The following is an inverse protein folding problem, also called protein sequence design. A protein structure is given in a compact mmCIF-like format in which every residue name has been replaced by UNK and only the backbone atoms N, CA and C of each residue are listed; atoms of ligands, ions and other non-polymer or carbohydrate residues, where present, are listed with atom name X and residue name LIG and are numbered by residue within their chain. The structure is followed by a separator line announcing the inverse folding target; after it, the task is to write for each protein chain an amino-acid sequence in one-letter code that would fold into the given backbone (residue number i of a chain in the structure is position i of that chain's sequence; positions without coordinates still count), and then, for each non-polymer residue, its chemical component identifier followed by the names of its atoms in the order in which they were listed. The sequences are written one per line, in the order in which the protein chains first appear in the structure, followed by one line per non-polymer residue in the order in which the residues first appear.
data_IF_541414995819
#
_entry.id   IF_541414995819
#
_cell.length_a   1.000
_cell.length_b   1.000
_cell.length_c   1.000
_cell.angle_alpha   90.00
_cell.angle_beta   90.00
_cell.angle_gamma   90.00
#
_symmetry.space_group_name_H-M   'P 1'
#
loop_
_entity.id
_entity.type
_entity.pdbx_description
1 polymer ?
#
# COMPACT_ATOMS: atom_id res chain seq x y z
N UNK A 1 2.41 -20.21 -57.48
CA UNK A 1 1.07 -20.71 -57.15
C UNK A 1 1.67 -21.37 -55.75
N UNK A 2 0.70 -20.91 -54.54
CA UNK A 2 0.85 -20.97 -53.35
C UNK A 2 2.58 -20.51 -52.20
N UNK A 3 1.81 -20.32 -51.52
CA UNK A 3 2.51 -20.25 -50.29
C UNK A 3 2.80 -21.09 -49.12
N UNK A 4 3.72 -20.87 -47.90
CA UNK A 4 3.12 -21.43 -46.85
C UNK A 4 4.99 -21.55 -45.93
N UNK A 5 4.48 -19.91 -45.08
CA UNK A 5 4.56 -19.98 -43.63
C UNK A 5 4.98 -21.01 -43.14
N UNK A 6 5.96 -20.30 -42.03
CA UNK A 6 6.39 -20.87 -40.91
C UNK A 6 7.74 -21.27 -40.44
N UNK A 7 8.50 -20.01 -39.35
CA UNK A 7 9.43 -20.55 -38.27
C UNK A 7 9.17 -19.48 -37.87
N UNK A 8 8.56 -20.24 -36.26
CA UNK A 8 8.14 -19.10 -34.93
C UNK A 8 9.92 -19.18 -34.02
N UNK A 9 9.90 -17.48 -33.79
CA UNK A 9 10.38 -16.85 -32.94
C UNK A 9 10.55 -17.24 -31.52
N UNK A 10 11.26 -17.87 -31.04
CA UNK A 10 11.78 -18.23 -29.75
C UNK A 10 12.49 -17.39 -29.35
N UNK A 11 12.11 -16.11 -29.16
CA UNK A 11 12.61 -14.92 -28.30
C UNK A 11 12.28 -15.30 -26.68
N UNK A 12 13.45 -16.00 -25.93
CA UNK A 12 12.70 -15.80 -24.22
C UNK A 12 12.91 -14.17 -24.30
N UNK A 13 11.80 -13.80 -24.07
CA UNK A 13 11.44 -12.32 -23.47
C UNK A 13 11.99 -12.56 -21.70
N UNK A 14 13.50 -12.60 -21.26
CA UNK A 14 13.77 -11.95 -20.31
C UNK A 14 12.21 -10.67 -19.57
N UNK A 15 11.79 -11.06 -18.85
CA UNK A 15 10.57 -9.37 -18.44
C UNK A 15 11.70 -8.76 -17.42
N UNK A 16 12.90 -7.80 -17.75
CA UNK A 16 13.24 -6.85 -17.20
C UNK A 16 12.24 -6.57 -15.76
N UNK A 17 12.80 -6.68 -14.04
CA UNK A 17 12.19 -6.11 -13.26
C UNK A 17 11.86 -4.75 -13.27
N UNK A 18 10.66 -4.16 -13.74
CA UNK A 18 10.59 -2.80 -13.80
C UNK A 18 11.15 -2.39 -12.89
N UNK A 19 11.82 -1.46 -12.76
CA UNK A 19 12.21 -0.32 -11.46
C UNK A 19 11.28 0.32 -10.63
N UNK A 20 11.36 0.55 -9.28
CA UNK A 20 10.03 0.81 -8.24
C UNK A 20 10.09 2.71 -8.66
N UNK A 21 10.62 3.01 -9.45
CA UNK A 21 10.53 4.35 -9.64
C UNK A 21 9.84 4.99 -10.70
N UNK A 22 9.36 3.60 -11.61
CA UNK A 22 8.39 4.44 -12.95
C UNK A 22 6.81 3.36 -12.76
N UNK A 23 6.60 3.51 -11.76
CA UNK A 23 5.16 3.07 -11.62
C UNK A 23 4.19 4.10 -11.37
N UNK A 24 2.89 4.21 -12.81
CA UNK A 24 2.26 5.01 -12.98
C UNK A 24 1.50 5.18 -12.24
N UNK A 25 1.00 4.48 -11.65
CA UNK A 25 -0.06 4.40 -9.99
C UNK A 25 0.93 4.81 -8.69
N UNK A 26 2.02 4.57 -8.56
CA UNK A 26 2.81 5.22 -7.60
C UNK A 26 2.40 6.64 -7.57
N UNK A 27 2.60 7.43 -8.97
CA UNK A 27 2.57 8.95 -9.10
C UNK A 27 1.03 9.32 -8.83
N UNK A 28 0.06 8.82 -9.29
CA UNK A 28 -1.55 8.58 -9.04
C UNK A 28 -2.14 9.26 -7.62
N UNK A 29 -1.43 7.68 -7.08
CA UNK A 29 -1.16 7.41 -5.96
C UNK A 29 -0.94 9.20 -4.79
N UNK A 30 0.13 9.34 -4.92
CA UNK A 30 0.85 10.54 -4.21
C UNK A 30 0.61 11.75 -4.72
N UNK A 31 -0.01 11.94 -6.03
CA UNK A 31 -0.87 13.07 -6.51
C UNK A 31 -2.46 13.21 -5.85
N UNK A 32 -3.14 12.25 -5.44
CA UNK A 32 -4.52 11.80 -5.08
C UNK A 32 -4.08 12.17 -3.65
N UNK A 33 -3.49 11.80 -2.90
CA UNK A 33 -2.78 11.96 -1.33
C UNK A 33 -2.71 13.32 -1.17
N UNK A 34 -2.02 14.38 -1.85
CA UNK A 34 -1.71 15.31 -1.89
C UNK A 34 -2.82 16.62 -2.19
N UNK A 35 -4.04 16.33 -3.16
CA UNK A 35 -5.20 16.19 -3.45
C UNK A 35 -6.11 16.68 -1.81
N UNK A 36 -6.07 15.72 -1.53
CA UNK A 36 -6.95 15.18 0.11
C UNK A 36 -6.17 16.12 1.46
N UNK A 37 -4.98 16.43 0.99
CA UNK A 37 -4.24 17.10 2.22
C UNK A 37 -4.40 18.76 2.54
N UNK A 38 -5.29 18.98 2.01
CA UNK A 38 -5.68 20.00 1.80
C UNK A 38 -5.88 20.80 3.14
N UNK A 39 -4.91 21.88 3.60
CA UNK A 39 -5.46 22.24 5.37
C UNK A 39 -6.57 22.81 5.67
N UNK A 40 -7.56 23.37 4.62
CA UNK A 40 -9.02 23.41 4.86
C UNK A 40 -10.04 22.85 4.76
N UNK A 41 -9.76 20.87 5.30
CA UNK A 41 -10.63 20.20 5.28
C UNK A 41 -10.92 19.93 6.42
N UNK A 42 -11.89 19.92 7.85
CA UNK A 42 -12.20 19.92 8.98
C UNK A 42 -12.92 18.74 8.64
N UNK A 43 -12.59 17.17 8.93
CA UNK A 43 -13.27 16.23 9.88
C UNK A 43 -12.73 14.90 9.73
N UNK A 44 -11.88 14.54 10.28
CA UNK A 44 -11.50 13.50 10.55
C UNK A 44 -11.85 12.84 12.32
N UNK A 45 -12.56 13.81 13.21
CA UNK A 45 -12.22 13.03 14.53
C UNK A 45 -13.58 12.45 14.81
N UNK A 46 -14.89 12.35 13.91
CA UNK A 46 -16.06 11.55 14.68
C UNK A 46 -16.21 10.43 14.27
N UNK A 47 -15.51 9.71 13.04
CA UNK A 47 -15.95 8.54 13.01
C UNK A 47 -15.41 7.05 13.52
N UNK A 48 -15.07 7.11 14.97
CA UNK A 48 -14.92 6.15 16.03
C UNK A 48 -15.84 6.12 16.63
N UNK A 49 -16.59 6.28 16.42
CA UNK A 49 -18.18 5.50 17.51
C UNK A 49 -19.33 4.93 17.20
N UNK A 50 -18.89 3.53 17.68
CA UNK A 50 -20.61 2.49 17.31
C UNK A 50 -20.49 1.46 16.00
N UNK A 51 -19.87 0.51 16.27
CA UNK A 51 -20.46 -0.67 16.19
C UNK A 51 -21.40 -0.65 16.65
N UNK A 52 -22.80 -0.95 15.52
CA UNK A 52 -24.17 -1.02 16.07
C UNK A 52 -24.85 -2.68 16.75
N UNK A 53 -25.41 -2.90 17.86
CA UNK A 53 -26.21 -4.09 17.98
C UNK A 53 -26.43 -4.98 17.09
N UNK A 54 -26.02 -6.07 16.76
CA UNK A 54 -26.16 -6.78 15.70
C UNK A 54 -27.85 -6.99 15.44
N UNK A 55 -27.85 -6.23 14.51
CA UNK A 55 -29.66 -7.15 13.80
C UNK A 55 -29.63 -7.40 13.04
N UNK A 56 -30.17 -9.20 13.22
CA UNK A 56 -30.24 -9.95 12.10
C UNK A 56 -31.10 -9.77 11.37
N UNK A 57 -31.08 -8.34 9.97
CA UNK A 57 -31.36 -8.48 8.83
C UNK A 57 -30.57 -9.14 7.77
N UNK A 58 -30.99 -10.02 7.20
CA UNK A 58 -29.89 -10.63 6.59
C UNK A 58 -29.84 -9.82 5.28
N UNK A 59 -28.81 -8.93 5.20
CA UNK A 59 -27.85 -8.75 4.04
C UNK A 59 -26.68 -8.80 4.37
N UNK A 60 -26.26 -10.04 4.79
CA UNK A 60 -24.63 -10.81 4.78
C UNK A 60 -24.12 -9.91 3.82
N UNK A 61 -23.98 -9.97 2.19
CA UNK A 61 -23.24 -9.67 1.59
C UNK A 61 -23.04 -7.87 1.63
N UNK A 62 -23.77 -7.07 1.89
CA UNK A 62 -23.64 -5.45 2.26
C UNK A 62 -22.75 -5.32 3.74
N UNK A 63 -23.21 -6.58 4.47
CA UNK A 63 -22.44 -6.05 5.70
C UNK A 63 -20.64 -6.54 5.79
N UNK A 64 -20.58 -7.48 4.46
CA UNK A 64 -19.08 -8.08 4.29
C UNK A 64 -18.66 -6.93 3.09
N UNK A 65 -19.39 -6.02 2.25
CA UNK A 65 -18.94 -4.91 1.38
C UNK A 65 -18.59 -3.81 2.10
N UNK A 66 -19.24 -3.67 3.21
CA UNK A 66 -19.10 -2.65 4.42
C UNK A 66 -17.60 -2.90 5.34
N UNK A 67 -17.62 -4.34 5.46
CA UNK A 67 -16.03 -4.27 5.95
C UNK A 67 -15.10 -4.36 4.82
N UNK A 68 -15.05 -4.94 3.97
CA UNK A 68 -14.07 -4.82 3.05
C UNK A 68 -13.75 -3.21 2.41
N UNK A 69 -14.60 -2.27 2.21
CA UNK A 69 -14.78 -1.10 2.96
C UNK A 69 -13.79 -0.35 3.85
N UNK A 70 -14.13 -1.00 4.85
CA UNK A 70 -13.18 -0.37 6.31
C UNK A 70 -11.67 -1.15 5.95
N UNK A 71 -11.62 -2.26 5.56
CA UNK A 71 -10.26 -2.99 5.55
C UNK A 71 -9.80 -1.69 4.49
N UNK A 72 -10.19 -1.78 3.38
CA UNK A 72 -9.32 -0.61 2.54
C UNK A 72 -9.40 0.75 2.72
N UNK A 73 -10.25 1.60 3.59
CA UNK A 73 -10.25 2.99 3.86
C UNK A 73 -8.69 2.64 5.19
N UNK A 74 -8.52 1.60 5.95
CA UNK A 74 -7.80 1.78 6.91
C UNK A 74 -6.48 1.69 6.08
N UNK A 75 -6.33 0.86 5.16
CA UNK A 75 -5.02 0.54 3.79
C UNK A 75 -4.57 1.60 4.01
N UNK A 76 -5.44 2.53 2.85
CA UNK A 76 -5.42 3.75 2.28
C UNK A 76 -4.25 4.60 3.58
N UNK A 77 -5.12 4.99 4.45
CA UNK A 77 -4.67 5.83 5.49
C UNK A 77 -3.50 5.05 5.97
N UNK A 78 -3.24 3.87 6.38
CA UNK A 78 -1.69 2.88 6.62
C UNK A 78 -1.03 3.46 5.74
N UNK A 79 -0.63 3.57 4.75
CA UNK A 79 0.37 3.20 3.68
C UNK A 79 0.41 5.20 3.41
N UNK A 80 -0.44 5.17 3.29
CA UNK A 80 -0.60 7.47 3.50
C UNK A 80 0.33 7.89 4.29
N UNK A 81 0.43 7.17 5.32
CA UNK A 81 1.08 7.82 6.49
C UNK A 81 2.29 7.13 6.61
N UNK A 82 2.93 5.99 6.54
CA UNK A 82 4.09 5.35 6.02
C UNK A 82 5.18 6.29 5.10
N UNK A 83 4.13 6.77 3.51
CA UNK A 83 4.78 7.52 3.34
C UNK A 83 5.25 8.62 3.47
N UNK A 84 4.06 9.09 4.47
CA UNK A 84 4.95 10.83 4.94
C UNK A 84 6.12 10.85 6.26
N UNK A 85 6.00 9.54 6.94
CA UNK A 85 7.37 9.23 7.44
C UNK A 85 7.95 9.02 6.41
N UNK A 86 8.64 7.99 5.50
CA UNK A 86 9.50 8.23 4.47
C UNK A 86 10.03 9.61 4.34
N UNK A 87 8.93 10.36 3.36
CA UNK A 87 8.93 11.38 2.90
C UNK A 87 9.26 12.87 3.23
N UNK A 88 8.81 12.98 4.37
CA UNK A 88 8.34 14.23 5.23
C UNK A 88 9.18 14.28 6.62
N UNK A 89 10.08 13.03 6.72
CA UNK A 89 10.79 12.89 7.76
C UNK A 89 12.41 12.31 7.64
N UNK A 90 12.42 10.65 7.28
CA UNK A 90 13.41 10.31 6.88
C UNK A 90 14.75 10.81 5.76
N UNK A 91 13.78 11.54 4.73
CA UNK A 91 14.39 11.78 3.38
C UNK A 91 14.78 13.28 4.35
N UNK A 92 14.00 14.28 4.30
CA UNK A 92 14.91 15.73 4.63
C UNK A 92 16.03 15.57 5.93
N UNK A 93 15.91 14.05 7.11
CA UNK A 93 16.42 14.06 7.87
C UNK A 93 18.09 14.15 7.82
N UNK A 94 18.18 12.59 6.98
CA UNK A 94 19.47 12.28 6.00
C UNK A 94 19.89 13.50 4.82
N UNK A 95 19.24 14.45 4.58
CA UNK A 95 19.78 15.34 3.54
C UNK A 95 20.25 16.38 4.65
N UNK A 96 19.14 16.66 5.39
CA UNK A 96 20.18 17.81 6.28
C UNK A 96 21.15 17.41 6.88
N UNK A 97 21.52 16.25 7.13
CA UNK A 97 22.38 15.13 7.84
C UNK A 97 23.91 15.34 7.28
N UNK A 98 23.60 15.29 6.23
CA UNK A 98 24.68 15.34 4.82
C UNK A 98 24.94 17.03 4.71
N UNK A 99 24.82 17.79 4.74
CA UNK A 99 24.69 19.16 4.57
C UNK A 99 25.45 19.80 5.64
N UNK A 100 24.91 20.07 6.69
CA UNK A 100 25.45 20.13 8.34
C UNK A 100 25.95 19.08 8.82
N UNK A 101 27.14 19.00 9.69
CA UNK A 101 27.88 17.75 10.20
C UNK A 101 27.00 17.72 11.51
N UNK A 102 25.94 17.25 11.22
CA UNK A 102 24.98 16.72 12.24
C UNK A 102 25.71 16.16 13.28
N UNK A 103 25.06 16.30 14.71
CA UNK A 103 25.87 15.95 15.89
C UNK A 103 25.24 14.21 15.96
N UNK A 104 24.15 13.95 15.36
CA UNK A 104 23.76 12.38 15.30
C UNK A 104 24.45 11.79 13.79
N UNK A 105 24.93 10.55 13.86
CA UNK A 105 25.57 9.72 12.78
C UNK A 105 24.39 9.14 11.85
N UNK A 106 24.60 8.91 10.34
CA UNK A 106 23.85 8.62 9.54
C UNK A 106 22.65 7.46 9.54
N UNK A 107 23.79 6.40 10.46
CA UNK A 107 23.57 5.02 11.10
C UNK A 107 22.53 5.13 12.09
N UNK A 108 22.69 6.06 13.34
CA UNK A 108 22.05 5.87 14.17
C UNK A 108 20.39 6.71 13.65
N UNK A 109 20.26 7.99 12.44
CA UNK A 109 19.41 8.34 11.95
C UNK A 109 18.57 6.89 10.92
N UNK A 110 19.40 6.35 10.41
CA UNK A 110 18.60 5.21 9.94
C UNK A 110 17.79 3.67 10.87
N UNK A 111 18.63 3.50 11.98
CA UNK A 111 18.34 3.07 12.84
C UNK A 111 16.77 3.23 14.03
N UNK A 112 16.60 4.53 13.51
CA UNK A 112 15.26 5.14 14.18
C UNK A 112 14.08 4.46 13.19
N UNK A 113 14.34 4.83 12.04
CA UNK A 113 13.26 3.99 10.97
C UNK A 113 13.48 2.56 10.88
N UNK A 114 13.93 2.00 11.41
CA UNK A 114 14.31 0.17 11.36
C UNK A 114 13.91 -0.34 9.93
N UNK A 115 12.80 -1.04 9.69
CA UNK A 115 12.64 -1.79 8.97
C UNK A 115 11.15 -1.31 8.06
N UNK A 116 10.98 0.11 8.15
CA UNK A 116 9.45 0.62 8.21
C UNK A 116 9.74 1.06 6.46
N UNK A 117 10.47 1.03 6.30
CA UNK A 117 10.53 0.91 4.38
C UNK A 117 10.10 -0.23 3.89
N UNK A 118 10.85 -1.52 4.49
CA UNK A 118 10.17 -2.91 3.99
C UNK A 118 8.83 -2.67 4.41
N UNK A 119 8.13 -2.68 5.34
CA UNK A 119 6.67 -2.79 5.72
C UNK A 119 6.41 -1.56 4.87
N UNK A 120 6.81 -0.44 4.56
CA UNK A 120 6.05 0.17 3.52
C UNK A 120 5.74 -0.50 2.17
N UNK A 121 6.50 -1.29 1.53
CA UNK A 121 7.11 -1.70 0.18
C UNK A 121 5.76 -3.03 0.51
N UNK A 122 5.88 -3.55 1.60
CA UNK A 122 4.50 -5.02 1.82
C UNK A 122 3.28 -4.31 1.44
N UNK A 123 3.45 -3.27 2.65
CA UNK A 123 1.75 -2.48 2.44
C UNK A 123 1.06 -1.86 1.05
N UNK A 124 2.32 -1.34 0.10
CA UNK A 124 1.40 -1.20 -1.11
C UNK A 124 1.11 -2.04 -1.84
N UNK A 125 1.70 -3.21 -1.72
CA UNK A 125 1.63 -4.62 -2.41
C UNK A 125 0.05 -5.13 -2.08
N UNK A 126 0.19 -4.89 -0.66
CA UNK A 126 -1.30 -4.91 0.07
C UNK A 126 -2.50 -4.12 -0.79
N UNK A 127 -1.96 -3.05 -0.78
CA UNK A 127 -2.69 -1.90 -1.30
C UNK A 127 -3.62 -2.21 -2.19
N UNK A 128 -2.47 -2.72 -3.44
CA UNK A 128 -2.81 -2.72 -4.91
C UNK A 128 -3.70 -3.93 -5.00
N UNK A 129 -3.23 -4.88 -4.42
CA UNK A 129 -4.69 -6.14 -4.43
C UNK A 129 -5.80 -5.60 -3.69
N UNK A 130 -5.74 -5.30 -2.68
CA UNK A 130 -7.21 -4.80 -1.97
C UNK A 130 -7.87 -4.09 -2.80
N UNK A 131 -6.94 -2.51 -3.38
CA UNK A 131 -7.79 -2.14 -4.18
C UNK A 131 -8.11 -3.11 -5.63
N UNK A 132 -8.00 -3.67 -6.32
CA UNK A 132 -8.03 -4.51 -7.56
C UNK A 132 -9.58 -5.49 -7.22
N UNK A 133 -9.29 -5.80 -5.84
CA UNK A 133 -10.21 -6.66 -5.26
C UNK A 133 -11.74 -5.93 -4.40
N UNK A 134 -11.36 -5.02 -4.45
CA UNK A 134 -12.23 -3.62 -3.92
C UNK A 134 -12.78 -3.15 -5.03
N UNK A 135 -12.50 -2.74 -6.30
CA UNK A 135 -13.31 -2.28 -7.19
C UNK A 135 -13.60 -3.49 -8.18
N UNK A 136 -13.45 -5.33 -7.97
CA UNK A 136 -13.75 -6.32 -8.87
C UNK A 136 -14.64 -6.84 -7.66
N UNK A 137 -15.31 -6.18 -6.90
CA UNK A 137 -15.97 -7.35 -5.76
C UNK A 137 -17.27 -7.77 -6.01
N UNK A 138 -17.33 -8.92 -6.10
CA UNK A 138 -18.35 -10.09 -6.51
C UNK A 138 -18.86 -10.88 -5.41
N UNK A 139 -19.69 -11.53 -5.03
CA UNK A 139 -20.83 -11.79 -4.02
C UNK A 139 -19.45 -13.44 -3.68
N UNK A 140 -19.10 -13.54 -4.33
CA UNK A 140 -18.33 -14.91 -4.35
C UNK A 140 -16.81 -14.76 -4.10
N UNK A 141 -16.51 -13.19 -4.35
CA UNK A 141 -14.62 -12.90 -3.97
C UNK A 141 -14.81 -13.31 -2.49
N UNK A 142 -13.22 -13.61 -2.21
CA UNK A 142 -12.97 -14.07 -0.89
C UNK A 142 -11.97 -13.34 -0.38
N UNK A 143 -12.17 -12.47 0.71
CA UNK A 143 -11.01 -11.52 1.27
C UNK A 143 -9.93 -12.60 1.63
N UNK A 144 -9.98 -13.43 2.65
CA UNK A 144 -9.10 -14.35 3.18
C UNK A 144 -8.33 -14.95 2.08
N UNK A 145 -8.45 -15.25 0.94
CA UNK A 145 -6.95 -15.67 0.16
C UNK A 145 -6.25 -14.59 0.06
N UNK A 146 -6.58 -13.33 0.37
CA UNK A 146 -5.53 -12.28 -0.02
C UNK A 146 -4.66 -11.96 1.79
N UNK A 147 -5.12 -12.20 2.71
CA UNK A 147 -4.70 -12.46 3.24
C UNK A 147 -3.41 -13.60 3.81
N UNK A 148 -4.09 -14.45 3.14
CA UNK A 148 -2.89 -15.83 3.22
C UNK A 148 -1.89 -15.79 2.54
N UNK A 149 -2.51 -15.14 1.12
CA UNK A 149 -1.38 -14.55 0.49
C UNK A 149 -0.03 -13.82 1.12
N UNK A 150 -0.43 -12.66 1.66
CA UNK A 150 0.21 -11.99 2.49
C UNK A 150 0.72 -12.48 4.11
N UNK A 151 -0.46 -13.19 5.05
CA UNK A 151 0.67 -13.58 6.33
C UNK A 151 2.05 -13.98 6.45
N UNK A 152 1.99 -15.16 5.21
CA UNK A 152 3.69 -15.28 5.62
C UNK A 152 4.69 -14.45 6.03
N UNK A 153 4.26 -12.83 5.06
CA UNK A 153 5.70 -11.88 4.56
C UNK A 153 5.08 -11.00 5.97
N UNK A 154 3.91 -11.20 6.58
CA UNK A 154 3.63 -10.27 7.99
C UNK A 154 4.40 -10.70 8.81
N UNK A 155 5.44 -11.61 8.78
CA UNK A 155 6.75 -11.77 9.60
C UNK A 155 7.15 -10.77 10.04
N UNK A 156 7.38 -9.76 8.87
CA UNK A 156 8.70 -8.78 8.66
C UNK A 156 8.33 -7.88 10.32
N UNK A 157 7.61 -7.94 10.66
CA UNK A 157 6.75 -6.95 11.87
C UNK A 157 7.34 -7.56 13.04
N UNK A 158 7.60 -8.87 12.94
CA UNK A 158 8.47 -9.35 14.28
C UNK A 158 9.95 -8.70 14.53
N UNK A 159 10.88 -8.20 13.68
CA UNK A 159 11.83 -7.48 13.61
C UNK A 159 11.50 -6.04 13.68
N UNK A 160 10.27 -5.49 13.70
CA UNK A 160 9.97 -3.73 14.28
C UNK A 160 9.35 -3.69 15.93
N UNK A 161 10.56 -4.12 16.90
CA UNK A 161 11.03 -4.24 18.38
C UNK A 161 11.65 -3.64 19.19
#
# INVERSE_FOLDING_TARGET
CRMCRGSEEGGEEEAEPLSLDENPFKIRYLDAVKEKNDPSSPKMRFFFRKLPPNTVSDNTEAKRKKIVGEIHSTEVFYVSALLEMMEGFKKPILSSAKREKSTLKEEDMLKMFGNAETILKLHVDVFIALNQLFYNWTPTTALGDLFLHFAPIMIIYTEYS
#
